data_IF_648036847154
#
_entry.id   IF_648036847154
#
_cell.length_a   1.000
_cell.length_b   1.000
_cell.length_c   1.000
_cell.angle_alpha   90.00
_cell.angle_beta   90.00
_cell.angle_gamma   90.00
#
_symmetry.space_group_name_H-M   'P 1'
#
loop_
_entity.id
_entity.type
_entity.pdbx_description
1 polymer ?
#
# COMPACT_ATOMS: atom_id res chain seq x y z
N UNK A 1 -5.08 31.13 80.83
CA UNK A 1 -3.90 32.17 80.97
C UNK A 1 -4.23 32.01 78.90
N UNK A 2 -3.84 32.82 78.14
CA UNK A 2 -3.47 32.38 77.00
C UNK A 2 -1.76 32.25 76.47
N UNK A 3 -1.43 31.46 75.64
CA UNK A 3 -1.88 31.68 74.46
C UNK A 3 -1.12 30.72 73.51
N UNK A 4 -1.85 30.33 72.30
CA UNK A 4 -2.05 31.11 71.06
C UNK A 4 -0.60 30.83 70.46
N UNK A 5 -0.58 30.32 68.74
CA UNK A 5 -0.10 30.37 67.81
C UNK A 5 0.99 30.36 67.18
N UNK A 6 1.56 30.48 66.26
CA UNK A 6 2.67 30.78 65.41
C UNK A 6 3.80 30.63 65.32
N UNK A 7 4.35 29.53 64.76
CA UNK A 7 5.17 29.97 63.16
C UNK A 7 5.90 28.52 62.14
N UNK A 8 6.59 29.12 60.99
CA UNK A 8 6.86 28.76 60.36
C UNK A 8 8.09 29.21 59.80
N UNK A 9 8.96 29.20 58.68
CA UNK A 9 9.27 28.53 57.77
C UNK A 9 10.01 26.70 58.09
N UNK A 10 11.07 26.22 57.53
CA UNK A 10 11.88 26.28 56.30
C UNK A 10 12.03 24.83 55.90
N UNK A 11 12.81 24.61 55.15
CA UNK A 11 13.44 23.94 54.26
C UNK A 11 15.01 23.16 54.54
N UNK A 12 15.86 22.68 54.13
CA UNK A 12 15.35 21.26 52.71
C UNK A 12 15.76 19.94 52.74
N UNK A 13 14.93 19.19 51.67
CA UNK A 13 16.04 18.41 51.50
C UNK A 13 16.13 16.75 51.48
N UNK A 14 15.47 15.66 51.71
CA UNK A 14 15.88 14.38 52.20
C UNK A 14 15.29 13.12 50.90
N UNK A 15 16.33 12.62 49.70
CA UNK A 15 15.72 11.29 49.55
C UNK A 15 14.68 10.87 48.69
N UNK A 16 15.31 9.64 47.55
CA UNK A 16 14.14 8.68 47.41
C UNK A 16 14.36 7.59 47.65
N UNK A 17 13.49 6.50 47.61
CA UNK A 17 13.41 5.28 48.06
C UNK A 17 11.55 4.67 48.22
N UNK A 18 11.31 3.44 47.61
CA UNK A 18 12.02 2.76 46.44
C UNK A 18 12.14 1.01 47.24
N UNK A 19 11.03 0.40 46.51
CA UNK A 19 10.46 -0.74 46.95
C UNK A 19 10.07 -1.55 45.89
N UNK A 20 10.20 -2.65 45.33
CA UNK A 20 9.65 -3.54 44.43
C UNK A 20 8.66 -4.69 44.73
N UNK A 21 7.84 -4.70 44.05
CA UNK A 21 6.54 -6.31 44.21
C UNK A 21 6.78 -6.47 42.80
N UNK A 22 6.56 -7.33 42.24
CA UNK A 22 5.82 -7.86 40.81
C UNK A 22 4.92 -9.02 40.91
N UNK A 23 3.90 -8.83 40.44
CA UNK A 23 3.27 -10.18 39.55
C UNK A 23 2.62 -9.58 38.58
N UNK A 24 2.01 -10.57 37.90
CA UNK A 24 0.96 -11.14 37.28
C UNK A 24 0.56 -10.02 35.92
N UNK A 25 1.00 -10.02 34.54
CA UNK A 25 0.36 -8.99 33.53
C UNK A 25 0.26 -10.11 32.98
N UNK A 26 -1.12 -10.69 32.17
CA UNK A 26 -1.67 -11.76 31.94
C UNK A 26 -3.24 -12.23 31.93
N UNK A 27 -3.97 -12.22 30.87
CA UNK A 27 -5.65 -12.37 31.06
C UNK A 27 -5.96 -10.58 30.87
N UNK A 28 -6.42 -9.86 30.14
CA UNK A 28 -7.14 -8.52 29.74
C UNK A 28 -7.59 -8.70 28.08
N UNK A 29 -8.54 -10.09 28.15
CA UNK A 29 -9.33 -10.07 26.96
C UNK A 29 -11.01 -9.17 27.45
N UNK A 30 -11.33 -8.91 26.38
CA UNK A 30 -12.66 -8.45 25.91
C UNK A 30 -13.52 -7.61 26.50
N UNK A 31 -12.95 -6.82 26.74
CA UNK A 31 -14.05 -5.27 27.07
C UNK A 31 -13.71 -3.77 26.19
N UNK A 32 -14.23 -3.06 26.03
CA UNK A 32 -13.89 -1.70 25.64
C UNK A 32 -13.12 -1.56 24.35
N UNK A 33 -13.02 -2.20 23.04
CA UNK A 33 -12.44 -2.03 21.99
C UNK A 33 -13.65 -0.71 21.28
N UNK A 34 -13.61 0.54 21.59
CA UNK A 34 -13.90 1.36 21.30
C UNK A 34 -13.84 1.87 19.65
N UNK A 35 -14.74 2.06 19.15
CA UNK A 35 -14.84 1.99 17.52
C UNK A 35 -13.27 2.88 17.10
N UNK A 36 -12.08 3.09 17.50
CA UNK A 36 -11.37 3.02 16.77
C UNK A 36 -10.38 2.37 15.28
N UNK A 37 -11.11 1.50 14.87
CA UNK A 37 -10.90 0.13 13.75
C UNK A 37 -10.56 0.81 12.85
N UNK A 38 -10.37 1.51 12.32
CA UNK A 38 -9.20 2.19 10.67
C UNK A 38 -8.72 0.34 11.05
N UNK A 39 -8.63 -0.21 9.11
CA UNK A 39 -8.33 -1.27 9.33
C UNK A 39 -6.49 -1.12 9.37
N UNK A 40 -6.01 -1.52 10.12
CA UNK A 40 -5.08 -2.16 10.08
C UNK A 40 -4.51 -3.14 8.34
N UNK A 41 -4.14 -2.16 7.73
CA UNK A 41 -3.66 -2.55 6.90
C UNK A 41 -2.22 -3.31 6.30
N UNK A 42 -2.92 -4.56 6.25
CA UNK A 42 -1.70 -6.03 6.24
C UNK A 42 -0.37 -5.37 6.12
N UNK A 43 0.97 -6.16 6.74
CA UNK A 43 2.48 -5.60 6.52
C UNK A 43 2.49 -6.12 5.72
N UNK A 44 3.45 -5.25 4.66
CA UNK A 44 4.23 -6.09 3.65
C UNK A 44 4.76 -7.33 3.75
N UNK A 45 4.64 -8.68 2.91
CA UNK A 45 4.93 -9.90 3.02
C UNK A 45 5.54 -10.22 1.84
N UNK A 46 6.90 -10.77 2.35
CA UNK A 46 8.32 -10.76 1.21
C UNK A 46 7.76 -12.07 0.31
N UNK A 47 7.95 -11.64 -0.90
CA UNK A 47 7.77 -12.49 -1.91
C UNK A 47 9.28 -12.92 -3.10
N UNK A 48 9.05 -13.69 -3.90
CA UNK A 48 9.84 -14.41 -4.84
C UNK A 48 10.55 -13.08 -5.35
N UNK A 49 12.35 -12.96 -5.67
CA UNK A 49 12.79 -11.94 -6.35
C UNK A 49 12.57 -10.68 -5.45
N UNK A 50 12.17 -10.24 -4.34
CA UNK A 50 12.05 -9.14 -3.74
C UNK A 50 13.45 -9.02 -2.88
N UNK A 51 14.48 -7.84 -2.75
CA UNK A 51 15.56 -7.61 -2.51
C UNK A 51 15.20 -6.90 -1.29
N UNK A 52 16.25 -7.71 -0.12
CA UNK A 52 16.41 -7.11 0.85
C UNK A 52 17.80 -6.57 1.13
N UNK A 53 18.15 -5.46 1.56
CA UNK A 53 19.52 -5.11 2.07
C UNK A 53 19.48 -4.95 4.15
N UNK A 54 20.45 -5.65 4.59
CA UNK A 54 21.25 -6.14 5.61
C UNK A 54 21.98 -5.47 6.21
N UNK A 55 21.87 -5.01 7.12
CA UNK A 55 22.79 -4.01 7.66
C UNK A 55 22.95 -4.19 9.37
N UNK A 56 24.16 -4.38 9.95
CA UNK A 56 24.81 -4.46 11.48
C UNK A 56 24.95 -3.22 11.96
N UNK A 57 24.58 -3.04 12.84
CA UNK A 57 24.73 -1.74 13.39
C UNK A 57 26.51 -1.59 13.75
N UNK A 58 27.32 -3.02 14.45
CA UNK A 58 28.24 -2.90 15.06
C UNK A 58 29.18 -3.91 14.31
N UNK A 59 28.70 -4.42 12.83
CA UNK A 59 29.34 -5.95 12.75
C UNK A 59 29.48 -5.87 10.85
N UNK A 60 30.08 -4.17 9.99
CA UNK A 60 29.64 -3.95 8.84
C UNK A 60 30.14 -5.28 7.70
N UNK A 61 31.12 -5.59 8.49
CA UNK A 61 31.60 -6.80 7.54
C UNK A 61 30.23 -7.69 7.07
N UNK A 62 29.35 -7.99 8.02
CA UNK A 62 28.13 -8.67 7.80
C UNK A 62 27.45 -8.01 6.94
N UNK A 63 27.40 -6.75 6.54
CA UNK A 63 26.57 -5.85 5.64
C UNK A 63 26.07 -6.41 4.53
N UNK A 64 25.34 -7.09 3.88
CA UNK A 64 24.83 -7.59 2.88
C UNK A 64 23.52 -7.18 1.67
N UNK A 65 23.50 -7.01 0.17
CA UNK A 65 22.10 -7.13 0.01
C UNK A 65 21.86 -8.76 -0.45
N UNK A 66 20.34 -9.25 -0.14
CA UNK A 66 20.56 -10.53 -0.17
C UNK A 66 19.13 -10.54 -0.98
N UNK A 67 18.99 -11.64 -2.05
CA UNK A 67 17.66 -11.27 -2.79
C UNK A 67 17.09 -12.73 -2.21
N UNK A 68 15.40 -12.91 -2.16
CA UNK A 68 14.47 -13.80 -2.01
C UNK A 68 14.46 -14.97 -3.22
N UNK A 69 15.36 -16.08 -2.70
CA UNK A 69 15.39 -17.11 -4.00
C UNK A 69 14.25 -16.96 -4.37
N UNK A 70 14.10 -17.99 -5.60
CA UNK A 70 12.77 -18.84 -6.55
C UNK A 70 12.31 -19.54 -5.46
N UNK A 71 13.23 -20.36 -4.28
CA UNK A 71 12.78 -21.57 -3.32
C UNK A 71 11.82 -21.11 -1.92
N UNK A 72 12.05 -19.70 -2.25
CA UNK A 72 11.43 -18.61 -0.46
C UNK A 72 12.55 -18.67 0.50
N UNK A 73 14.18 -18.86 0.40
CA UNK A 73 14.89 -18.49 1.47
C UNK A 73 15.97 -17.47 0.53
N UNK A 74 16.50 -17.07 1.41
CA UNK A 74 17.65 -16.09 2.08
C UNK A 74 18.93 -16.37 2.01
N UNK A 75 19.62 -16.31 1.50
CA UNK A 75 21.15 -16.63 1.62
C UNK A 75 22.15 -15.61 1.96
N UNK A 76 22.57 -16.22 3.09
CA UNK A 76 23.38 -14.66 4.08
C UNK A 76 24.44 -15.50 4.63
N UNK A 77 25.44 -13.96 4.61
CA UNK A 77 26.88 -14.48 4.55
C UNK A 77 27.27 -15.18 6.66
N UNK A 78 27.85 -16.48 6.34
CA UNK A 78 28.02 -17.36 7.62
C UNK A 78 27.57 -17.93 8.73
N UNK A 79 25.72 -18.07 7.82
CA UNK A 79 24.89 -18.51 8.65
C UNK A 79 24.14 -19.23 6.85
N UNK A 80 23.25 -20.03 7.63
CA UNK A 80 22.93 -21.36 6.69
C UNK A 80 21.24 -20.57 5.92
N UNK A 81 21.24 -20.73 4.64
CA UNK A 81 19.57 -20.39 3.99
C UNK A 81 18.54 -20.38 5.05
N UNK A 82 17.87 -19.21 5.00
CA UNK A 82 17.14 -18.46 5.82
C UNK A 82 15.50 -18.39 5.23
N UNK A 83 14.47 -19.03 5.76
CA UNK A 83 13.25 -19.29 4.95
C UNK A 83 12.64 -17.47 5.43
N UNK A 84 12.03 -17.05 4.29
CA UNK A 84 11.70 -15.58 4.25
C UNK A 84 10.13 -15.35 3.30
N UNK A 85 9.98 -16.49 2.52
CA UNK A 85 8.68 -15.93 1.78
C UNK A 85 7.36 -16.03 2.65
N UNK A 86 6.47 -14.72 2.63
CA UNK A 86 4.93 -14.40 3.16
C UNK A 86 5.37 -14.25 5.11
N UNK A 87 6.20 -14.02 4.91
CA UNK A 87 6.89 -13.28 6.43
C UNK A 87 7.01 -11.59 6.39
N UNK A 88 6.78 -10.88 6.91
CA UNK A 88 6.91 -9.63 7.02
C UNK A 88 8.83 -9.35 7.15
N UNK A 89 8.57 -8.36 6.87
CA UNK A 89 9.98 -7.62 6.74
C UNK A 89 10.68 -8.00 8.75
N UNK A 90 9.75 -7.17 9.81
CA UNK A 90 10.45 -7.49 11.18
C UNK A 90 10.38 -9.18 11.70
N UNK A 91 9.62 -9.71 10.74
CA UNK A 91 9.87 -11.58 11.30
C UNK A 91 10.89 -12.00 10.96
N UNK A 92 11.35 -11.71 9.72
CA UNK A 92 12.56 -11.72 8.82
C UNK A 92 13.75 -11.27 9.68
N UNK A 93 13.84 -9.90 10.28
CA UNK A 93 14.72 -9.24 10.53
C UNK A 93 15.03 -10.00 11.91
N UNK A 94 13.71 -10.49 12.79
CA UNK A 94 14.37 -11.22 13.97
C UNK A 94 14.47 -12.58 14.39
N UNK A 95 14.60 -13.40 12.61
CA UNK A 95 15.07 -14.41 11.85
C UNK A 95 16.41 -14.65 11.84
N UNK A 96 16.99 -13.33 11.64
CA UNK A 96 18.41 -13.11 10.97
C UNK A 96 19.47 -12.69 12.48
N UNK A 97 18.40 -11.93 13.11
CA UNK A 97 19.45 -11.66 14.56
C UNK A 97 19.26 -13.14 15.79
N UNK A 98 18.73 -14.16 15.09
CA UNK A 98 17.88 -15.23 15.98
C UNK A 98 19.50 -16.10 15.50
N UNK A 99 19.41 -15.82 13.70
CA UNK A 99 20.60 -16.89 13.35
C UNK A 99 21.89 -16.58 13.59
N UNK A 100 22.10 -15.39 13.70
CA UNK A 100 23.76 -14.61 13.97
C UNK A 100 24.25 -14.62 15.48
N UNK A 101 23.14 -15.19 16.45
CA UNK A 101 23.72 -14.84 17.80
C UNK A 101 24.77 -16.36 18.29
N UNK A 102 25.14 -16.99 17.22
CA UNK A 102 25.82 -17.82 17.21
C UNK A 102 27.18 -17.94 17.01
N UNK A 103 27.49 -16.42 16.04
CA UNK A 103 28.71 -15.42 15.49
C UNK A 103 29.13 -14.22 15.67
N UNK A 104 27.70 -13.92 16.38
CA UNK A 104 27.91 -12.34 16.99
C UNK A 104 27.16 -12.34 18.56
N UNK A 105 28.23 -11.33 19.01
CA UNK A 105 27.36 -11.32 20.51
C UNK A 105 26.54 -9.78 20.11
N UNK A 106 25.60 -9.98 20.43
CA UNK A 106 23.76 -9.23 20.46
C UNK A 106 24.18 -8.52 19.23
N UNK A 107 23.77 -8.97 18.06
CA UNK A 107 23.87 -8.59 16.58
C UNK A 107 22.74 -7.67 16.46
N UNK A 108 22.78 -6.27 16.54
CA UNK A 108 21.66 -5.17 15.78
C UNK A 108 21.89 -5.77 14.56
N UNK A 109 20.23 -5.94 13.81
CA UNK A 109 20.16 -5.63 12.61
C UNK A 109 19.25 -4.94 12.24
N UNK A 110 19.30 -4.24 11.32
CA UNK A 110 18.27 -2.95 10.60
C UNK A 110 18.14 -3.80 8.91
N UNK A 111 16.95 -4.43 8.80
CA UNK A 111 17.03 -4.69 7.09
C UNK A 111 15.65 -3.51 6.44
N UNK A 112 16.17 -3.32 5.27
CA UNK A 112 15.54 -2.55 4.68
C UNK A 112 15.04 -3.66 2.91
N UNK A 113 13.62 -3.13 2.08
CA UNK A 113 13.33 -3.53 1.57
C UNK A 113 14.10 -2.76 0.30
N UNK A 114 14.99 -2.93 -0.47
CA UNK A 114 15.89 -2.70 -1.52
C UNK A 114 15.32 -2.48 -3.10
N UNK A 115 14.32 -3.01 -3.06
CA UNK A 115 13.65 -3.66 -4.07
C UNK A 115 12.56 -4.95 -4.09
N UNK A 116 11.59 -4.60 -5.12
CA UNK A 116 10.15 -5.40 -4.62
C UNK A 116 9.47 -5.52 -5.74
N UNK A 117 8.53 -6.84 -6.23
CA UNK A 117 7.43 -6.44 -6.91
C UNK A 117 6.46 -5.15 -6.52
N UNK A 118 6.94 -4.01 -7.34
CA UNK A 118 5.89 -3.44 -6.82
C UNK A 118 4.20 -3.17 -7.08
N UNK A 119 3.40 -3.42 -6.66
CA UNK A 119 2.50 -3.08 -6.87
C UNK A 119 1.89 -2.17 -8.12
N UNK A 120 0.53 -3.06 -8.91
CA UNK A 120 0.75 -2.19 -9.91
C UNK A 120 -0.97 -2.12 -10.38
N UNK A 121 -1.51 -1.61 -11.02
CA UNK A 121 -2.41 -1.68 -11.97
C UNK A 121 -2.76 -1.41 -13.26
N UNK A 122 -3.91 -1.51 -13.97
CA UNK A 122 -3.67 -1.61 -15.33
C UNK A 122 -4.80 -0.75 -16.37
N UNK A 123 -4.44 0.51 -16.77
CA UNK A 123 -5.96 1.12 -17.48
C UNK A 123 -5.84 1.30 -18.94
N UNK A 124 -7.12 0.70 -19.41
CA UNK A 124 -7.39 -0.15 -20.41
C UNK A 124 -8.61 0.53 -21.21
N UNK A 125 -8.39 0.71 -22.49
CA UNK A 125 -9.66 1.73 -22.89
C UNK A 125 -10.18 2.67 -23.01
N UNK A 126 -11.40 3.73 -22.97
CA UNK A 126 -11.06 5.07 -23.07
C UNK A 126 -10.45 5.86 -21.98
N UNK A 127 -8.84 5.96 -21.58
CA UNK A 127 -8.47 6.73 -20.92
C UNK A 127 -7.42 7.62 -21.51
N UNK A 128 -7.03 8.75 -21.39
CA UNK A 128 -5.96 9.41 -22.70
C UNK A 128 -4.82 8.76 -22.06
N UNK A 129 -4.14 7.76 -21.74
CA UNK A 129 -2.93 7.42 -21.81
C UNK A 129 -3.14 5.59 -20.92
N UNK A 130 -3.34 4.76 -21.82
CA UNK A 130 -3.64 3.05 -21.83
C UNK A 130 -2.70 2.90 -21.03
N UNK A 131 -2.07 1.68 -20.45
CA UNK A 131 -0.66 1.32 -19.71
C UNK A 131 -0.97 0.60 -18.22
N UNK A 132 0.52 -0.07 -18.00
CA UNK A 132 0.56 -0.72 -16.76
C UNK A 132 0.59 0.89 -15.85
N UNK A 133 0.36 0.64 -14.66
CA UNK A 133 0.74 1.80 -13.61
C UNK A 133 0.94 1.63 -12.19
N UNK A 134 2.29 2.07 -11.27
CA UNK A 134 2.74 1.89 -10.30
C UNK A 134 1.82 2.08 -8.98
N UNK A 135 1.46 1.31 -8.32
CA UNK A 135 0.03 1.34 -7.15
C UNK A 135 0.44 2.31 -5.78
N UNK A 136 1.55 3.27 -5.51
CA UNK A 136 1.98 4.28 -4.74
C UNK A 136 1.37 4.28 -3.45
N UNK A 137 -0.22 4.34 -3.41
CA UNK A 137 -1.11 4.19 -2.39
C UNK A 137 -2.22 3.22 -2.47
N UNK A 138 -3.34 3.48 -1.58
CA UNK A 138 -4.55 2.94 -1.45
C UNK A 138 -5.22 3.69 -2.23
N UNK A 139 -5.28 3.60 -4.31
CA UNK A 139 -5.70 4.28 -4.96
C UNK A 139 -6.89 3.86 -5.17
N UNK A 140 -7.80 4.95 -5.30
CA UNK A 140 -8.82 4.60 -5.67
C UNK A 140 -9.35 4.04 -7.26
N UNK A 141 -10.43 3.77 -7.77
CA UNK A 141 -11.34 3.47 -9.20
C UNK A 141 -11.20 4.99 -9.94
N UNK A 142 -11.61 5.98 -9.03
CA UNK A 142 -11.23 6.56 -9.78
C UNK A 142 -10.42 8.34 -9.74
N UNK A 143 -9.00 7.99 -8.69
CA UNK A 143 -7.67 8.31 -9.01
C UNK A 143 -6.80 7.67 -9.90
N UNK A 144 -7.07 6.11 -10.15
CA UNK A 144 -6.56 5.39 -11.24
C UNK A 144 -6.86 5.80 -12.42
N UNK A 145 -7.72 6.38 -12.83
CA UNK A 145 -8.48 7.09 -13.99
C UNK A 145 -7.74 8.59 -14.04
N UNK A 146 -7.75 9.40 -12.97
CA UNK A 146 -6.99 10.61 -12.97
C UNK A 146 -5.47 10.42 -13.20
N UNK A 147 -4.78 9.38 -12.92
CA UNK A 147 -3.23 8.61 -13.18
C UNK A 147 -3.11 8.26 -14.32
N UNK A 148 -4.11 7.69 -15.16
CA UNK A 148 -4.26 7.48 -16.26
C UNK A 148 -4.45 8.77 -17.31
N UNK A 149 -4.96 10.19 -16.51
CA UNK A 149 -5.11 11.00 -17.14
C UNK A 149 -6.64 11.55 -17.87
N UNK A 150 -7.32 11.23 -17.01
CA UNK A 150 -8.63 10.97 -17.18
C UNK A 150 -9.36 10.31 -18.24
N UNK A 151 -10.49 10.49 -18.64
CA UNK A 151 -11.67 9.97 -19.18
C UNK A 151 -11.04 10.34 -20.46
N UNK A 152 -11.21 9.71 -21.91
CA UNK A 152 -11.49 10.54 -23.65
C UNK A 152 -12.89 10.99 -23.41
N UNK A 153 -12.92 12.21 -24.79
CA UNK A 153 -14.57 12.27 -24.48
C UNK A 153 -15.27 11.32 -25.24
N UNK A 154 -14.90 10.04 -25.37
CA UNK A 154 -15.66 8.78 -26.10
C UNK A 154 -15.78 7.45 -24.53
N UNK A 155 -15.34 7.92 -24.03
CA UNK A 155 -15.67 7.41 -22.70
C UNK A 155 -16.49 7.03 -22.19
N UNK A 156 -17.60 5.71 -21.58
CA UNK A 156 -18.51 5.37 -20.55
C UNK A 156 -18.55 5.34 -19.34
N UNK A 157 -18.64 6.26 -18.86
CA UNK A 157 -17.67 7.25 -17.33
C UNK A 157 -19.07 6.52 -16.68
N UNK A 158 -20.20 5.97 -16.72
CA UNK A 158 -21.27 5.05 -15.96
C UNK A 158 -20.96 3.16 -16.24
N UNK A 159 -20.23 2.83 -16.80
CA UNK A 159 -19.85 1.63 -17.11
C UNK A 159 -18.44 0.64 -16.56
N UNK A 160 -17.86 1.39 -15.75
CA UNK A 160 -16.04 1.02 -16.25
C UNK A 160 -16.22 -0.15 -15.24
N UNK A 161 -15.29 -1.36 -15.61
CA UNK A 161 -15.17 -2.28 -15.17
C UNK A 161 -14.07 -2.69 -14.80
N UNK A 162 -14.21 -3.13 -13.61
CA UNK A 162 -12.93 -3.44 -12.68
C UNK A 162 -12.21 -4.93 -12.73
N UNK A 163 -11.69 -5.77 -13.09
CA UNK A 163 -11.10 -6.99 -12.97
C UNK A 163 -10.42 -6.72 -12.23
N UNK A 164 -10.90 -7.97 -11.11
CA UNK A 164 -9.75 -8.36 -10.25
C UNK A 164 -9.24 -9.62 -9.68
N UNK A 165 -8.09 -10.24 -9.86
CA UNK A 165 -7.45 -11.91 -10.05
C UNK A 165 -7.78 -12.60 -8.60
N UNK A 166 -8.50 -13.51 -8.46
CA UNK A 166 -9.23 -13.89 -7.50
C UNK A 166 -8.11 -15.41 -7.25
N UNK A 167 -8.38 -15.94 -7.96
CA UNK A 167 -7.21 -17.12 -8.30
C UNK A 167 -7.04 -16.94 -9.46
N UNK A 168 -6.04 -17.90 -10.31
CA UNK A 168 -5.21 -17.93 -11.31
C UNK A 168 -6.47 -18.62 -12.67
N UNK A 169 -7.53 -18.95 -12.35
CA UNK A 169 -8.39 -18.91 -12.93
C UNK A 169 -9.68 -18.32 -12.90
N UNK A 170 -9.83 -17.61 -11.70
CA UNK A 170 -10.75 -17.03 -11.45
C UNK A 170 -10.84 -15.18 -11.16
N UNK A 171 -11.25 -14.89 -11.76
CA UNK A 171 -11.47 -13.09 -11.98
C UNK A 171 -13.14 -12.71 -11.66
N UNK A 172 -12.68 -11.80 -10.43
CA UNK A 172 -14.21 -11.40 -9.58
C UNK A 172 -14.14 -9.99 -10.74
N UNK A 173 -15.40 -9.34 -11.55
CA UNK A 173 -15.67 -8.25 -12.36
C UNK A 173 -16.95 -7.68 -11.83
N UNK A 174 -16.51 -6.22 -11.39
CA UNK A 174 -17.00 -5.20 -10.86
C UNK A 174 -17.74 -4.14 -11.56
N UNK A 175 -18.62 -3.99 -12.37
CA UNK A 175 -19.08 -2.97 -12.95
C UNK A 175 -19.30 -1.37 -12.11
N UNK A 176 -18.94 -0.14 -12.19
CA UNK A 176 -18.49 0.84 -11.10
C UNK A 176 -19.32 2.00 -12.48
N UNK A 177 -20.06 2.70 -11.50
CA UNK A 177 -20.70 4.07 -12.22
C UNK A 177 -20.36 5.24 -11.77
N UNK A 178 -18.73 5.41 -12.05
CA UNK A 178 -18.32 6.86 -12.08
C UNK A 178 -18.74 7.55 -11.73
N UNK A 179 -19.74 8.11 -13.23
CA UNK A 179 -20.31 9.24 -13.41
C UNK A 179 -21.50 9.50 -12.24
N UNK A 180 -22.68 8.31 -11.52
CA UNK A 180 -23.01 8.37 -10.03
C UNK A 180 -22.16 8.94 -9.07
N UNK A 181 -20.77 8.12 -8.95
CA UNK A 181 -19.72 9.00 -7.62
C UNK A 181 -19.39 10.25 -7.99
N UNK A 182 -18.67 10.96 -9.22
CA UNK A 182 -18.27 12.17 -9.08
C UNK A 182 -19.62 13.16 -8.88
N UNK A 183 -20.96 13.32 -9.65
CA UNK A 183 -21.86 13.77 -9.42
C UNK A 183 -22.36 13.85 -7.79
N UNK A 184 -22.47 12.64 -6.96
CA UNK A 184 -22.73 12.60 -5.47
C UNK A 184 -21.72 12.97 -4.47
N UNK A 185 -20.68 12.71 -4.85
CA UNK A 185 -19.61 13.22 -4.30
C UNK A 185 -19.03 12.26 -2.71
N UNK A 186 -19.88 11.24 -3.21
CA UNK A 186 -19.92 9.92 -1.91
C UNK A 186 -18.56 8.88 -2.19
N UNK A 187 -17.53 9.60 -1.84
CA UNK A 187 -15.58 8.92 -2.15
C UNK A 187 -16.13 7.67 -1.34
N UNK A 188 -16.93 7.51 -0.06
CA UNK A 188 -16.96 6.27 0.59
C UNK A 188 -18.04 5.32 -0.26
N UNK A 189 -18.20 4.95 -0.96
CA UNK A 189 -18.61 4.43 -2.42
C UNK A 189 -17.85 3.99 -3.24
N UNK A 190 -16.46 4.62 -3.29
CA UNK A 190 -15.20 4.03 -4.52
C UNK A 190 -14.32 2.91 -4.16
N UNK A 191 -14.01 2.03 -4.81
CA UNK A 191 -13.51 0.89 -4.35
C UNK A 191 -11.67 1.17 -4.85
N UNK A 192 -11.33 0.89 -3.84
CA UNK A 192 -9.78 0.68 -3.55
C UNK A 192 -9.44 -0.24 -4.23
N UNK A 193 -8.20 -0.42 -5.55
CA UNK A 193 -7.47 -1.49 -5.86
C UNK A 193 -6.67 -2.46 -5.43
N UNK A 194 -6.25 -3.13 -5.62
CA UNK A 194 -5.45 -4.00 -5.45
C UNK A 194 -4.20 -4.34 -6.87
N UNK A 195 -3.49 -5.08 -5.96
CA UNK A 195 -2.22 -5.23 -7.02
C UNK A 195 -2.26 -5.78 -8.01
N UNK A 196 -2.15 -5.84 -9.29
CA UNK A 196 -2.57 -7.01 -10.36
C UNK A 196 -4.19 -6.34 -10.75
N UNK A 197 -5.14 -5.48 -10.40
CA UNK A 197 -5.97 -5.03 -10.72
C UNK A 197 -5.89 -4.73 -11.83
N UNK A 198 -7.48 -4.89 -13.06
CA UNK A 198 -7.47 -4.35 -14.78
C UNK A 198 -8.37 -3.15 -14.40
N UNK A 199 -8.21 -2.14 -14.95
CA UNK A 199 -9.59 -1.06 -14.98
C UNK A 199 -9.79 -0.85 -16.30
N UNK A 200 -11.21 -1.59 -16.51
CA UNK A 200 -11.09 -1.18 -18.40
C UNK A 200 -12.42 0.10 -18.75
N UNK A 201 -12.46 0.89 -19.25
CA UNK A 201 -13.12 1.91 -19.56
C UNK A 201 -13.62 1.67 -21.08
N UNK A 202 -14.68 1.52 -21.22
CA UNK A 202 -15.25 1.28 -22.70
C UNK A 202 -15.80 2.07 -22.96
N UNK A 203 -15.90 2.24 -24.78
CA UNK A 203 -16.21 3.13 -25.46
C UNK A 203 -17.72 3.46 -25.32
N UNK A 204 -18.24 4.73 -25.38
CA UNK A 204 -19.97 4.97 -25.35
C UNK A 204 -20.34 4.28 -27.31
N UNK A 205 -21.67 4.28 -26.85
CA UNK A 205 -22.35 3.76 -28.07
C UNK A 205 -22.25 4.62 -28.98
N UNK A 206 -22.31 6.17 -29.10
CA UNK A 206 -22.34 7.02 -30.33
C UNK A 206 -21.02 6.84 -30.46
N UNK A 207 -19.41 6.64 -30.16
CA UNK A 207 -18.51 6.40 -30.57
C UNK A 207 -17.93 5.60 -31.10
N UNK A 208 -18.25 4.53 -30.84
CA UNK A 208 -18.65 3.07 -31.67
C UNK A 208 -19.17 2.90 -33.03
N UNK A 209 -20.34 4.11 -33.26
CA UNK A 209 -20.82 4.58 -34.63
C UNK A 209 -20.12 4.96 -35.19
N UNK A 210 -19.36 6.72 -34.45
CA UNK A 210 -19.00 7.55 -34.89
C UNK A 210 -17.63 7.20 -36.13
N UNK A 211 -16.76 5.73 -35.75
CA UNK A 211 -16.48 5.03 -36.59
C UNK A 211 -16.20 4.69 -37.58
N UNK A 212 -17.98 4.44 -38.15
CA UNK A 212 -17.97 3.59 -39.32
C UNK A 212 -19.03 4.75 -39.82
N UNK A 213 -18.97 5.93 -39.89
CA UNK A 213 -19.79 7.09 -40.67
C UNK A 213 -18.55 8.26 -41.35
N UNK A 214 -18.91 7.69 -42.34
CA UNK A 214 -17.52 8.91 -43.23
C UNK A 214 -18.14 10.09 -42.94
N UNK A 215 -17.22 10.94 -43.17
CA UNK A 215 -16.98 12.31 -42.70
C UNK A 215 -17.60 13.22 -43.75
N UNK A 216 -18.84 13.63 -43.98
CA UNK A 216 -18.85 14.14 -45.25
C UNK A 216 -17.44 15.33 -45.30
N UNK A 217 -17.18 15.32 -46.15
CA UNK A 217 -15.84 16.45 -46.59
C UNK A 217 -16.51 17.35 -47.44
N UNK A 218 -17.00 18.30 -46.09
CA UNK A 218 -17.73 19.45 -46.89
C UNK A 218 -16.92 20.34 -47.53
N UNK A 219 -15.99 19.68 -49.07
CA UNK A 219 -15.46 20.72 -49.90
C UNK A 219 -16.82 21.11 -50.89
N UNK A 220 -17.75 22.14 -50.04
CA UNK A 220 -18.54 23.04 -51.25
C UNK A 220 -18.15 23.74 -51.60
N UNK A 221 -17.88 23.91 -53.06
CA UNK A 221 -17.45 24.28 -54.03
C UNK A 221 -18.60 25.54 -54.10
N UNK A 222 -18.75 26.69 -53.65
CA UNK A 222 -18.83 28.08 -53.90
C UNK A 222 -18.15 28.54 -54.86
N UNK A 223 -18.38 28.19 -56.19
CA UNK A 223 -18.41 29.02 -56.95
C UNK A 223 -18.91 30.22 -57.75
N UNK A 224 -18.49 31.70 -57.11
CA UNK A 224 -19.55 32.77 -56.91
C UNK A 224 -19.48 33.34 -58.83
N UNK A 225 -19.47 33.12 -59.82
CA UNK A 225 -19.25 32.91 -61.17
C UNK A 225 -19.82 32.38 -62.00
N UNK A 226 -21.28 32.67 -62.51
CA UNK A 226 -21.82 32.97 -63.33
C UNK A 226 -23.08 33.91 -63.43
N UNK A 227 -22.97 34.78 -64.38
CA UNK A 227 -24.11 36.01 -64.62
C UNK A 227 -25.07 36.87 -63.92
#
# INVERSE_FOLDING_TARGET
VATAQENRPDAPAGALAGAVAAKNLGAADGALSLGLTGERRPFYRLRKSDVLEVNFTFSPEFNQTATVQPDGFLILKGVGPLYAEGQTVTDVQQSIVRAYRDWLHDPEVTVTLRDFDKPYFIASGEVTRPGKYELRADTTVTEAVAIAGGFTRDAKHSQVVLFRRVSDELAETRLLDLKKLLKSKNLKEDVHLRSGDLVFIPQNTMSKIRKYLPFPTTGMYVNPTQF
#
